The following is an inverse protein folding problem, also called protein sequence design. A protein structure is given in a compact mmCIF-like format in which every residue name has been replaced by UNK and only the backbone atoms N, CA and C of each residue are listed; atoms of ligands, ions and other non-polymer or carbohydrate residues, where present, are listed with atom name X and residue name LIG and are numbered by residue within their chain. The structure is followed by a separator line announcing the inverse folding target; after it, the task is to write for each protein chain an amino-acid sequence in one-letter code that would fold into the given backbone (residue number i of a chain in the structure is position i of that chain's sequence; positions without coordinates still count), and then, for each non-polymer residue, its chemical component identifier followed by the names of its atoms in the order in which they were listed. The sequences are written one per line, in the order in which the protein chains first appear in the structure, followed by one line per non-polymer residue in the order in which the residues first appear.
data_IF_813381616981
#
_entry.id   IF_813381616981
#
_cell.length_a   1.000
_cell.length_b   1.000
_cell.length_c   1.000
_cell.angle_alpha   90.00
_cell.angle_beta   90.00
_cell.angle_gamma   90.00
#
_symmetry.space_group_name_H-M   'P 1'
#
loop_
_entity.id
_entity.type
_entity.pdbx_description
1 polymer ?
#
# COMPACT_ATOMS: atom_id res chain seq x y z
N UNK A 1 17.92 2.94 -19.96
CA UNK A 1 17.85 2.08 -18.69
C UNK A 1 16.60 2.93 -17.57
N UNK A 2 15.92 2.16 -16.73
CA UNK A 2 14.74 2.28 -16.11
C UNK A 2 15.13 3.47 -15.08
N UNK A 3 14.67 4.63 -15.28
CA UNK A 3 14.62 5.73 -14.19
C UNK A 3 13.40 5.50 -13.23
N UNK A 4 14.51 5.36 -12.01
CA UNK A 4 13.72 5.59 -10.70
C UNK A 4 13.00 6.82 -10.44
N UNK A 5 12.09 6.86 -10.11
CA UNK A 5 11.21 8.04 -9.74
C UNK A 5 11.42 8.66 -8.65
N UNK A 6 11.69 10.18 -8.07
CA UNK A 6 12.04 10.65 -7.06
C UNK A 6 11.58 10.04 -6.09
N UNK A 7 12.16 10.11 -4.94
CA UNK A 7 11.69 9.51 -3.33
C UNK A 7 10.71 10.30 -3.03
N UNK A 8 9.80 9.83 -2.05
CA UNK A 8 8.63 10.09 -1.36
C UNK A 8 8.79 10.45 -0.32
N UNK A 9 9.26 11.63 0.24
CA UNK A 9 10.00 12.38 1.46
C UNK A 9 9.13 12.74 2.09
N UNK A 10 7.76 12.82 2.24
CA UNK A 10 6.93 13.22 2.62
C UNK A 10 5.55 12.44 2.58
N UNK A 11 4.77 12.45 3.45
CA UNK A 11 3.08 11.75 3.71
C UNK A 11 2.38 12.46 2.47
N UNK A 12 2.44 13.66 2.42
CA UNK A 12 1.79 14.61 0.97
C UNK A 12 1.81 14.04 -0.04
N UNK A 13 3.12 13.57 -0.53
CA UNK A 13 3.81 13.09 -1.58
C UNK A 13 3.29 11.98 -2.04
N UNK A 14 3.28 11.04 -1.12
CA UNK A 14 2.53 9.78 -1.09
C UNK A 14 1.54 9.91 -0.72
N UNK A 15 0.39 10.94 -0.82
CA UNK A 15 -1.07 10.75 -0.65
C UNK A 15 -1.34 11.86 -2.10
N UNK A 16 -0.55 12.20 -2.55
CA UNK A 16 -0.49 12.95 -3.83
C UNK A 16 -0.49 11.60 -5.11
N UNK A 17 0.55 11.03 -4.60
CA UNK A 17 0.53 10.06 -5.59
C UNK A 17 -0.37 8.70 -5.66
N UNK A 18 -1.19 8.32 -4.29
CA UNK A 18 -1.98 7.34 -4.70
C UNK A 18 -3.13 7.86 -5.06
N UNK A 19 -3.46 9.22 -4.80
CA UNK A 19 -4.98 9.68 -5.32
C UNK A 19 -4.85 9.18 -6.57
N UNK A 20 -3.56 9.83 -7.50
CA UNK A 20 -3.77 10.03 -8.97
C UNK A 20 -3.47 8.65 -9.21
N UNK A 21 -3.22 7.31 -8.40
CA UNK A 21 -2.97 6.28 -9.30
C UNK A 21 -4.43 5.54 -8.72
N UNK A 22 -5.61 5.63 -7.68
CA UNK A 22 -6.73 5.27 -7.45
C UNK A 22 -7.95 5.71 -7.60
N UNK A 23 -7.94 6.98 -7.87
CA UNK A 23 -9.44 7.72 -7.35
C UNK A 23 -10.24 7.83 -8.63
N UNK A 24 -9.75 7.06 -10.11
CA UNK A 24 -10.68 6.52 -11.05
C UNK A 24 -10.95 4.96 -10.89
N UNK A 25 -10.58 4.32 -10.01
CA UNK A 25 -11.19 2.84 -9.69
C UNK A 25 -12.61 3.38 -9.41
N UNK A 26 -13.49 2.23 -10.10
CA UNK A 26 -14.54 1.95 -9.67
C UNK A 26 -15.03 0.77 -8.74
N UNK A 27 -13.83 -0.04 -8.78
CA UNK A 27 -14.24 -1.25 -7.47
C UNK A 27 -13.31 -1.36 -6.48
N UNK A 28 -13.19 -1.96 -5.51
CA UNK A 28 -12.05 -2.05 -4.55
C UNK A 28 -10.96 -2.73 -5.22
N UNK A 29 -9.89 -2.62 -5.01
CA UNK A 29 -8.60 -2.88 -5.53
C UNK A 29 -7.55 -2.49 -4.48
N UNK A 30 -6.44 -3.86 -3.68
CA UNK A 30 -5.76 -3.62 -3.10
C UNK A 30 -4.33 -3.55 -3.99
N UNK A 31 -3.17 -2.59 -3.34
CA UNK A 31 -1.78 -2.27 -4.35
C UNK A 31 -0.93 -2.10 -3.32
N UNK A 32 0.27 -2.59 -4.29
CA UNK A 32 1.82 -2.01 -3.28
C UNK A 32 2.17 -1.09 -3.99
N UNK A 33 3.15 -0.15 -3.07
CA UNK A 33 4.28 1.04 -4.07
C UNK A 33 5.38 0.45 -3.52
N UNK A 34 6.48 -0.13 -4.20
CA UNK A 34 7.51 -0.75 -3.69
C UNK A 34 8.53 0.36 -3.87
N UNK A 35 9.49 0.19 -2.81
CA UNK A 35 10.18 1.27 -2.77
C UNK A 35 11.62 0.88 -2.65
N UNK A 36 12.62 1.64 -2.88
CA UNK A 36 13.88 1.25 -2.60
C UNK A 36 14.78 1.82 -1.26
N UNK A 37 15.78 1.57 -0.74
CA UNK A 37 16.29 2.09 0.36
C UNK A 37 16.30 3.55 0.63
N UNK A 38 16.35 4.29 0.14
CA UNK A 38 15.97 5.94 -0.52
C UNK A 38 14.41 6.21 -0.22
N UNK A 39 13.67 5.47 -0.48
CA UNK A 39 11.79 5.75 -0.77
C UNK A 39 12.01 6.17 -2.01
N UNK A 40 12.97 5.95 -2.92
CA UNK A 40 12.19 6.08 -4.69
C UNK A 40 11.47 4.71 -4.59
N UNK A 41 10.32 5.39 -6.03
CA UNK A 41 9.75 4.14 -6.16
C UNK A 41 10.46 3.39 -7.58
N UNK A 42 10.02 1.72 -7.08
CA UNK A 42 10.73 0.81 -8.06
C UNK A 42 9.19 0.38 -8.86
N UNK A 43 8.09 0.31 -8.58
CA UNK A 43 7.19 -0.21 -8.85
C UNK A 43 6.00 0.15 -8.59
N UNK A 44 4.30 0.28 -8.71
CA UNK A 44 3.22 0.53 -8.28
C UNK A 44 2.67 -0.77 -8.69
N UNK A 45 1.84 -1.67 -8.21
CA UNK A 45 1.29 -2.81 -8.86
C UNK A 45 0.07 -2.72 -7.75
N UNK A 46 -0.97 -3.24 -8.93
CA UNK A 46 -2.22 -3.70 -8.13
C UNK A 46 -2.39 -5.49 -8.17
N UNK A 47 -2.48 -5.62 -7.19
CA UNK A 47 -2.38 -6.68 -6.75
C UNK A 47 -3.39 -8.28 -6.52
N UNK A 48 -4.59 -7.53 -5.76
CA UNK A 48 -6.15 -8.23 -5.74
C UNK A 48 -7.03 -7.03 -6.18
N UNK A 49 -8.48 -7.18 -6.50
CA UNK A 49 -9.57 -7.23 -7.29
C UNK A 49 -10.72 -7.43 -6.53
N UNK A 50 -11.46 -6.63 -6.08
CA UNK A 50 -12.61 -6.93 -5.25
C UNK A 50 -12.70 -6.50 -4.12
N UNK A 51 -14.01 -6.89 -3.10
CA UNK A 51 -13.71 -6.83 -2.13
C UNK A 51 -12.74 -6.65 -1.00
N UNK A 52 -11.84 -6.22 0.02
CA UNK A 52 -11.39 -6.58 0.69
C UNK A 52 -11.36 -7.02 1.96
N UNK A 53 -11.44 -8.04 2.26
CA UNK A 53 -12.20 -9.05 3.52
C UNK A 53 -10.75 -9.82 4.22
N UNK A 54 -9.58 -9.29 4.04
CA UNK A 54 -8.59 -10.06 4.65
C UNK A 54 -8.17 -11.42 4.20
N UNK A 55 -9.06 -12.23 3.58
CA UNK A 55 -9.23 -13.87 2.99
C UNK A 55 -8.86 -13.64 1.25
N UNK A 56 -9.14 -12.78 0.90
CA UNK A 56 -8.69 -12.40 -0.33
C UNK A 56 -7.51 -11.86 -0.92
N UNK A 57 -6.64 -11.30 0.23
CA UNK A 57 -5.32 -11.17 0.14
C UNK A 57 -4.36 -11.80 0.62
N UNK A 58 -3.42 -12.26 -0.04
CA UNK A 58 -2.40 -13.69 0.12
C UNK A 58 -1.08 -12.83 0.50
N UNK A 59 -0.53 -13.02 1.69
CA UNK A 59 1.19 -12.37 2.22
C UNK A 59 1.54 -13.19 1.35
N UNK A 60 1.87 -14.23 0.80
CA UNK A 60 2.96 -15.00 0.13
C UNK A 60 2.79 -14.06 -1.22
N UNK A 61 1.45 -13.33 -1.90
CA UNK A 61 1.97 -12.85 -3.19
C UNK A 61 2.16 -11.38 -2.97
N UNK A 62 2.04 -11.08 -2.19
CA UNK A 62 2.61 -9.48 -1.46
C UNK A 62 4.36 -9.86 -1.65
N UNK A 63 4.59 -10.86 -0.56
CA UNK A 63 6.07 -11.02 -0.17
C UNK A 63 6.77 -11.62 -2.15
N UNK A 64 6.25 -12.57 -2.58
CA UNK A 64 6.86 -12.48 -4.13
C UNK A 64 7.10 -11.45 -4.79
N UNK A 65 6.34 -10.40 -5.06
CA UNK A 65 6.30 -9.07 -5.43
C UNK A 65 7.14 -8.41 -5.15
N UNK A 66 7.18 -8.16 -3.75
CA UNK A 66 8.28 -7.39 -3.18
C UNK A 66 10.00 -7.91 -3.38
N UNK A 67 9.83 -9.36 -3.53
CA UNK A 67 10.95 -9.70 -3.67
C UNK A 67 11.49 -10.01 -4.91
N UNK A 68 10.37 -9.68 -5.94
CA UNK A 68 10.38 -9.42 -7.89
C UNK A 68 11.17 -7.82 -7.90
N UNK A 69 10.58 -7.32 -6.97
CA UNK A 69 10.93 -5.73 -7.72
C UNK A 69 12.19 -5.42 -6.73
N UNK A 70 12.76 -6.06 -5.83
CA UNK A 70 13.90 -6.06 -5.51
C UNK A 70 13.89 -4.90 -4.23
N UNK A 71 12.78 -4.70 -3.76
CA UNK A 71 12.04 -3.73 -2.49
C UNK A 71 12.85 -3.81 -1.10
N UNK A 72 13.07 -2.59 -0.49
CA UNK A 72 13.57 -2.48 0.75
C UNK A 72 12.08 -2.14 1.80
N UNK A 73 11.02 -1.75 1.03
CA UNK A 73 10.40 -0.98 1.61
C UNK A 73 8.92 -0.73 0.85
N UNK A 74 7.94 -1.28 1.51
CA UNK A 74 6.74 -0.79 0.77
C UNK A 74 5.52 0.11 1.77
N UNK A 75 4.47 0.54 0.59
CA UNK A 75 3.32 1.14 1.47
C UNK A 75 2.23 0.23 0.59
N UNK A 76 1.38 -0.25 1.77
CA UNK A 76 0.02 -0.48 1.24
C UNK A 76 -0.57 0.07 1.03
N UNK A 77 -1.53 0.35 0.03
CA UNK A 77 -3.21 0.91 0.24
C UNK A 77 -3.95 0.48 -0.48
N UNK A 78 -5.08 0.92 -0.61
CA UNK A 78 -6.64 0.34 -0.95
C UNK A 78 -7.22 1.23 -1.40
N UNK A 79 -8.34 1.32 -2.24
CA UNK A 79 -9.52 2.27 -2.19
C UNK A 79 -10.89 2.13 -1.70
N UNK A 80 -11.36 2.67 -1.11
CA UNK A 80 -13.38 2.79 -0.93
C UNK A 80 -13.91 3.19 -1.92
N UNK A 81 -14.79 2.90 -2.59
CA UNK A 81 -15.64 3.37 -4.11
C UNK A 81 -16.68 3.66 -3.33
N UNK A 82 -16.87 3.67 -1.75
CA UNK A 82 -18.33 4.28 -0.96
C UNK A 82 -18.22 5.76 -0.70
N UNK A 83 -16.00 5.81 -0.75
CA UNK A 83 -15.87 7.25 -0.71
C UNK A 83 -15.28 7.15 0.76
N UNK A 84 -15.52 6.81 2.01
CA UNK A 84 -15.06 6.27 3.54
C UNK A 84 -14.22 6.14 3.37
N UNK A 85 -13.10 6.87 3.46
CA UNK A 85 -11.61 6.48 4.28
C UNK A 85 -11.12 5.92 6.11
N UNK A 86 -11.85 4.94 5.89
CA UNK A 86 -12.16 4.76 7.50
C UNK A 86 -11.82 3.19 7.68
N UNK A 87 -10.51 2.65 7.86
CA UNK A 87 -9.94 1.05 7.92
C UNK A 87 -11.16 -0.08 9.01
N UNK A 88 -11.50 -0.97 8.49
CA UNK A 88 -11.93 -2.07 9.09
C UNK A 88 -11.22 -2.86 10.21
N UNK A 89 -11.48 -3.33 10.92
CA UNK A 89 -10.79 -4.26 11.67
C UNK A 89 -10.28 -5.23 10.73
N UNK A 90 -10.59 -5.61 9.86
CA UNK A 90 -10.00 -6.57 9.00
C UNK A 90 -8.90 -6.07 8.21
N UNK A 91 -9.32 -4.60 8.00
CA UNK A 91 -7.75 -4.15 7.17
C UNK A 91 -6.53 -4.15 8.47
N UNK A 92 -6.94 -3.53 9.67
CA UNK A 92 -5.65 -3.84 10.39
C UNK A 92 -5.55 -5.00 10.92
N UNK A 93 -6.08 -6.35 11.05
CA UNK A 93 -5.39 -7.19 11.28
C UNK A 93 -4.61 -7.81 9.71
N UNK A 94 -4.93 -7.71 8.62
CA UNK A 94 -4.47 -7.82 7.44
C UNK A 94 -3.11 -7.27 7.48
N UNK A 95 -3.40 -5.62 7.90
CA UNK A 95 -2.17 -5.22 7.88
C UNK A 95 -1.02 -5.37 8.78
N UNK A 96 -0.79 -5.77 10.05
CA UNK A 96 -0.43 -6.47 10.36
C UNK A 96 0.16 -8.35 10.15
N UNK A 97 -0.22 -8.87 9.75
CA UNK A 97 -0.05 -10.28 8.90
C UNK A 97 0.75 -9.61 7.77
N UNK A 98 0.89 -8.63 7.42
CA UNK A 98 1.60 -8.40 5.58
C UNK A 98 3.04 -7.92 6.55
N UNK A 99 2.69 -6.76 7.55
CA UNK A 99 4.09 -6.85 8.05
C UNK A 99 4.71 -7.72 8.91
N UNK A 100 4.52 -8.48 9.53
CA UNK A 100 4.83 -10.09 10.39
C UNK A 100 5.61 -10.92 8.90
N UNK A 101 5.18 -11.03 7.82
CA UNK A 101 5.72 -11.83 6.67
C UNK A 101 6.85 -11.00 6.06
N UNK A 102 6.64 -9.61 5.47
CA UNK A 102 7.43 -8.76 5.05
C UNK A 102 8.74 -8.60 6.11
N UNK A 103 8.68 -8.56 6.72
CA UNK A 103 9.62 -8.44 8.03
C UNK A 103 10.52 -9.58 8.10
N UNK A 104 10.41 -10.75 7.60
CA UNK A 104 10.78 -11.94 7.85
C UNK A 104 11.66 -12.20 6.61
N UNK A 105 11.34 -11.03 5.39
CA UNK A 105 12.43 -10.68 4.47
C UNK A 105 12.90 -9.80 4.24
N UNK A 106 12.92 -9.40 5.20
CA UNK A 106 13.95 -7.20 5.51
C UNK A 106 12.92 -6.40 4.82
N UNK A 107 11.69 -6.98 4.17
CA UNK A 107 10.82 -5.19 3.75
C UNK A 107 10.50 -4.68 4.76
N UNK A 108 10.45 -3.56 4.80
CA UNK A 108 9.53 -2.73 5.78
C UNK A 108 8.40 -1.92 5.12
N UNK A 109 7.33 -2.50 6.03
CA UNK A 109 5.79 -2.03 5.47
C UNK A 109 5.54 -0.53 6.47
N UNK A 110 5.52 0.71 5.42
CA UNK A 110 6.33 2.17 6.12
C UNK A 110 4.67 2.89 6.38
N UNK A 111 4.09 2.18 5.60
CA UNK A 111 2.21 2.78 6.03
C UNK A 111 1.33 1.71 5.22
N UNK A 112 -0.09 2.30 5.54
CA UNK A 112 -0.75 2.07 4.77
C UNK A 112 -2.15 2.76 4.87
N UNK A 113 -2.72 3.25 3.55
CA UNK A 113 -3.01 4.58 3.28
C UNK A 113 -4.54 3.86 2.63
N UNK A 114 -5.92 4.66 2.88
CA UNK A 114 -6.88 4.29 2.34
C UNK A 114 -7.24 5.65 1.68
N UNK A 115 -7.28 5.38 0.16
CA UNK A 115 -8.41 6.33 -0.70
C UNK A 115 -9.31 5.66 -0.64
N UNK A 116 -10.22 7.57 -0.22
CA UNK A 116 -11.62 7.42 -0.02
C UNK A 116 -12.18 8.62 -1.13
N UNK A 117 -12.74 9.56 -0.95
CA UNK A 117 -12.94 10.98 -1.73
C UNK A 117 -12.11 12.05 -1.41
N UNK A 118 -11.78 11.94 -0.07
CA UNK A 118 -11.22 13.10 0.63
C UNK A 118 -9.54 12.77 0.17
N UNK A 119 -8.76 13.15 1.26
CA UNK A 119 -7.37 12.83 1.76
C UNK A 119 -7.28 11.64 1.71
N UNK A 120 -6.37 11.30 1.20
CA UNK A 120 -5.94 9.45 1.09
C UNK A 120 -6.00 9.26 2.89
N UNK A 121 -6.32 8.38 3.83
CA UNK A 121 -5.81 7.86 5.41
C UNK A 121 -5.04 7.46 5.47
N UNK A 122 -3.55 7.43 6.30
CA UNK A 122 -2.50 7.09 6.85
C UNK A 122 -3.02 6.29 8.09
N UNK A 123 -2.43 5.10 8.13
CA UNK A 123 -2.97 4.34 9.71
C UNK A 123 -1.87 4.97 10.63
N UNK A 124 -0.60 5.08 9.95
CA UNK A 124 0.47 5.23 11.18
C UNK A 124 0.21 6.34 11.37
N UNK A 125 0.02 8.00 10.86
CA UNK A 125 -0.90 9.21 11.33
C UNK A 125 -1.75 8.61 12.23
N UNK A 126 -2.71 7.90 12.39
CA UNK A 126 -3.76 8.10 13.23
C UNK A 126 -3.54 6.81 14.27
N UNK A 127 -2.21 6.04 13.82
CA UNK A 127 -1.88 5.58 15.53
C UNK A 127 -2.76 3.96 15.30
N UNK A 128 -2.72 3.78 14.17
CA UNK A 128 -3.34 1.96 14.13
C UNK A 128 -2.32 1.28 13.25
N UNK A 129 -1.08 1.41 13.49
CA UNK A 129 0.16 0.93 12.68
C UNK A 129 1.29 0.70 13.39
#
# INVERSE_FOLDING_TARGET
SIQRESALESPQAVRDFLKAKLRHELHEVFACLFLDTKHRVLAFEVLFYGTIDGASVYPRQVVKRALANNAAALILTHNHPSGVAEPSQADKILTERLKEALALVDVRVLDHFIVGDGEPLSMVENGWM
#
